data_IF_821489741479
#
_entry.id   IF_821489741479
#
_cell.length_a   1.000
_cell.length_b   1.000
_cell.length_c   1.000
_cell.angle_alpha   90.00
_cell.angle_beta   90.00
_cell.angle_gamma   90.00
#
_symmetry.space_group_name_H-M   'P 1'
#
loop_
_entity.id
_entity.type
_entity.pdbx_description
1 polymer ?
#
# COMPACT_ATOMS: atom_id res chain seq x y z
N UNK A 1 -11.73 -0.07 -14.60
CA UNK A 1 -11.77 1.37 -14.06
C UNK A 1 -11.05 1.04 -12.69
N UNK A 2 -9.40 1.48 -12.75
CA UNK A 2 -8.42 1.56 -11.96
C UNK A 2 -8.24 2.42 -11.12
N UNK A 3 -9.01 2.15 -9.89
CA UNK A 3 -9.00 3.08 -8.36
C UNK A 3 -7.40 3.36 -8.22
N UNK A 4 -6.75 4.26 -8.53
CA UNK A 4 -5.72 4.41 -7.95
C UNK A 4 -5.67 4.84 -6.20
N UNK A 5 -5.30 4.34 -5.35
CA UNK A 5 -4.98 4.62 -4.24
C UNK A 5 -3.90 5.06 -3.60
N UNK A 6 -3.42 5.97 -3.28
CA UNK A 6 -1.80 6.34 -2.53
C UNK A 6 -2.29 6.97 -1.36
N UNK A 7 -1.57 6.18 -0.46
CA UNK A 7 -1.02 6.71 1.21
C UNK A 7 0.26 7.11 1.21
N UNK A 8 0.43 8.46 1.81
CA UNK A 8 2.10 8.85 1.54
C UNK A 8 2.11 9.43 2.71
N UNK A 9 3.07 8.93 3.81
CA UNK A 9 3.57 9.80 4.82
C UNK A 9 4.60 10.78 4.34
N UNK A 10 4.24 11.97 5.19
CA UNK A 10 5.64 12.94 4.43
C UNK A 10 6.89 12.43 4.87
N UNK A 11 7.03 12.18 5.74
CA UNK A 11 8.75 11.52 6.60
C UNK A 11 8.83 10.50 5.88
N UNK A 12 8.14 10.13 4.93
CA UNK A 12 8.95 8.88 4.09
C UNK A 12 9.16 7.47 5.16
N UNK A 13 8.22 7.60 6.11
CA UNK A 13 7.54 6.06 7.13
C UNK A 13 6.84 6.23 7.69
N UNK A 14 5.74 5.12 7.23
CA UNK A 14 4.58 4.68 7.90
C UNK A 14 4.30 3.84 9.12
N UNK A 15 3.82 4.38 10.12
CA UNK A 15 4.30 3.80 11.36
C UNK A 15 5.87 2.87 11.76
N UNK A 16 5.98 1.84 12.40
CA UNK A 16 7.77 1.65 12.95
C UNK A 16 8.33 0.55 11.76
N UNK A 17 7.86 1.32 10.38
CA UNK A 17 8.16 0.53 8.85
C UNK A 17 8.82 1.56 7.79
N UNK A 18 9.40 0.47 7.02
CA UNK A 18 10.54 1.49 5.73
C UNK A 18 9.40 1.75 4.48
N UNK A 19 8.47 1.28 4.79
CA UNK A 19 7.33 1.92 3.54
C UNK A 19 6.92 3.42 4.42
N UNK A 20 6.66 4.50 3.09
CA UNK A 20 5.74 5.28 2.95
C UNK A 20 4.51 5.37 2.91
N UNK A 21 4.16 4.12 2.19
CA UNK A 21 2.57 3.64 2.30
C UNK A 21 2.43 2.58 1.02
N UNK A 22 1.36 2.51 0.45
CA UNK A 22 0.97 2.04 -0.67
C UNK A 22 0.10 2.36 -2.04
N UNK A 23 0.50 1.86 -2.80
CA UNK A 23 -0.08 2.41 -3.95
C UNK A 23 -1.09 0.92 -4.10
N UNK A 24 -2.82 0.89 -4.46
CA UNK A 24 -3.46 -0.07 -4.32
C UNK A 24 -4.24 0.38 -6.23
N UNK A 25 -4.13 -0.40 -6.86
CA UNK A 25 -5.76 -0.10 -8.04
C UNK A 25 -6.77 -1.17 -7.54
N UNK A 26 -7.63 -1.50 -8.60
CA UNK A 26 -8.78 -1.76 -8.60
C UNK A 26 -8.97 -3.84 -8.73
N UNK A 27 -7.93 -3.81 -9.21
CA UNK A 27 -7.04 -5.26 -9.51
C UNK A 27 -6.42 -6.01 -7.80
N UNK A 28 -5.82 -4.81 -6.98
CA UNK A 28 -4.94 -5.11 -5.96
C UNK A 28 -5.58 -6.36 -5.15
N UNK A 29 -6.98 -6.25 -4.43
CA UNK A 29 -7.72 -7.17 -4.09
C UNK A 29 -8.15 -8.39 -4.45
N UNK A 30 -8.57 -8.12 -5.36
CA UNK A 30 -8.26 -9.75 -6.23
C UNK A 30 -7.53 -10.49 -6.54
N UNK A 31 -6.43 -9.81 -6.72
CA UNK A 31 -5.41 -10.56 -6.66
C UNK A 31 -4.65 -11.21 -5.46
N UNK A 32 -4.82 -10.33 -4.58
CA UNK A 32 -4.42 -11.17 -3.20
C UNK A 32 -5.06 -12.35 -2.95
N UNK A 33 -6.22 -12.15 -2.97
CA UNK A 33 -7.68 -13.50 -2.77
C UNK A 33 -6.74 -14.72 -4.13
N UNK A 34 -6.35 -14.27 -5.49
CA UNK A 34 -6.54 -15.42 -5.97
C UNK A 34 -4.92 -16.01 -5.63
N UNK A 35 -3.86 -14.88 -4.87
CA UNK A 35 -2.62 -15.53 -4.05
C UNK A 35 -2.21 -16.17 -2.48
N UNK A 36 -4.28 -16.06 -2.39
CA UNK A 36 -4.22 -16.84 -1.31
C UNK A 36 -4.03 -15.91 -0.15
N UNK A 37 -3.95 -14.76 -0.29
CA UNK A 37 -3.71 -13.82 1.03
C UNK A 37 -5.22 -13.19 1.44
N UNK A 38 -5.62 -13.34 2.32
CA UNK A 38 -7.44 -12.72 2.92
C UNK A 38 -6.95 -11.25 3.45
N UNK A 39 -7.19 -10.35 2.47
CA UNK A 39 -7.19 -9.06 2.86
C UNK A 39 -7.80 -8.65 4.38
N UNK A 40 -9.25 -9.15 4.92
CA UNK A 40 -10.01 -9.04 5.79
C UNK A 40 -9.15 -9.58 7.07
N UNK A 41 -8.41 -10.23 7.12
CA UNK A 41 -7.95 -10.77 8.15
C UNK A 41 -6.65 -9.93 8.47
N UNK A 42 -5.89 -9.50 7.43
CA UNK A 42 -5.02 -7.96 7.58
C UNK A 42 -5.34 -7.08 8.59
N UNK A 43 -6.31 -6.61 7.92
CA UNK A 43 -7.32 -5.01 8.01
C UNK A 43 -7.53 -5.44 9.24
N UNK A 44 -8.61 -6.55 9.99
CA UNK A 44 -8.71 -6.58 11.01
C UNK A 44 -7.42 -6.64 11.92
N UNK A 45 -5.97 -7.30 12.04
CA UNK A 45 -5.40 -7.56 12.39
C UNK A 45 -4.25 -6.18 12.77
N UNK A 46 -4.84 -4.78 12.21
CA UNK A 46 -4.16 -3.76 11.63
C UNK A 46 -2.54 -3.70 11.30
N UNK A 47 -2.49 -4.89 10.36
CA UNK A 47 -1.26 -5.42 9.64
C UNK A 47 -1.15 -5.22 8.35
N UNK A 48 -0.92 -4.00 7.73
CA UNK A 48 -1.14 -3.50 6.25
C UNK A 48 0.33 -4.06 5.97
N UNK A 49 0.67 -3.34 6.24
CA UNK A 49 2.53 -3.89 5.93
C UNK A 49 2.83 -5.46 5.77
N UNK A 50 2.19 -5.84 6.50
CA UNK A 50 2.82 -7.66 6.23
C UNK A 50 1.40 -7.95 5.05
N UNK A 51 0.26 -7.55 4.70
CA UNK A 51 -0.50 -8.01 3.54
C UNK A 51 0.24 -7.43 2.56
N UNK A 52 0.85 -6.28 2.59
CA UNK A 52 1.89 -5.40 0.99
C UNK A 52 2.89 -6.29 0.72
N UNK A 53 3.54 -6.97 1.61
CA UNK A 53 4.57 -7.34 1.89
C UNK A 53 4.72 -8.95 1.23
N UNK A 54 3.70 -9.18 1.55
CA UNK A 54 3.01 -10.62 1.05
C UNK A 54 2.82 -10.31 -0.37
N UNK A 55 1.68 -9.44 -0.65
CA UNK A 55 1.79 -9.21 -2.31
C UNK A 55 2.59 -8.88 -3.20
N UNK A 56 4.11 -8.24 -2.33
CA UNK A 56 4.68 -8.25 -3.32
C UNK A 56 5.72 -9.11 -3.68
N UNK A 57 6.02 -10.06 -2.68
CA UNK A 57 6.60 -11.28 -3.02
C UNK A 57 6.06 -12.31 -4.06
N UNK A 58 4.52 -12.54 -3.59
CA UNK A 58 3.65 -13.71 -4.70
C UNK A 58 3.49 -12.81 -5.86
N UNK A 59 3.50 -11.88 -5.85
CA UNK A 59 2.98 -11.00 -7.40
C UNK A 59 4.27 -10.78 -8.02
N UNK A 60 5.09 -10.83 -7.86
CA UNK A 60 6.38 -9.82 -8.17
C UNK A 60 6.33 -8.41 -8.97
N UNK A 61 5.28 -7.65 -8.25
CA UNK A 61 4.98 -6.13 -8.69
C UNK A 61 5.38 -5.45 -6.87
N UNK A 62 5.46 -4.32 -7.00
CA UNK A 62 5.70 -3.26 -6.10
C UNK A 62 4.61 -2.67 -5.99
N UNK A 63 3.98 -3.03 -4.69
CA UNK A 63 2.65 -2.15 -4.24
C UNK A 63 3.15 -1.02 -2.69
N UNK A 64 4.76 -1.50 -2.34
CA UNK A 64 4.83 -0.74 -0.87
C UNK A 64 5.39 0.99 -1.91
N UNK A 65 4.96 2.27 -1.99
CA UNK A 65 5.99 3.12 -1.46
C UNK A 65 7.01 3.09 -0.97
N UNK A 66 7.98 2.84 -1.00
CA UNK A 66 9.27 3.06 -0.47
C UNK A 66 10.02 4.92 -0.96
N UNK A 67 10.37 5.75 0.02
CA UNK A 67 10.45 6.74 -0.93
C UNK A 67 12.30 6.87 -0.09
N UNK A 68 12.24 6.20 1.22
CA UNK A 68 13.15 6.65 2.54
C UNK A 68 13.24 8.12 3.10
N UNK A 69 13.68 8.64 3.64
CA UNK A 69 13.45 9.49 4.70
C UNK A 69 13.83 10.77 3.64
N UNK A 70 12.59 11.85 3.78
CA UNK A 70 12.34 12.93 3.06
C UNK A 70 12.81 13.95 3.60
N UNK A 71 13.20 14.04 4.73
CA UNK A 71 13.97 15.48 5.67
C UNK A 71 12.40 16.24 5.81
N UNK A 72 11.56 15.92 5.61
CA UNK A 72 10.18 16.92 5.68
C UNK A 72 8.49 16.03 6.27
N UNK A 73 8.05 16.78 7.49
CA UNK A 73 6.63 16.39 7.38
C UNK A 73 5.76 17.56 7.57
N UNK A 74 4.66 16.74 6.77
CA UNK A 74 3.48 17.82 5.99
C UNK A 74 2.10 16.18 6.20
N UNK A 75 2.08 15.61 7.58
CA UNK A 75 1.19 14.44 7.17
C UNK A 75 0.84 13.88 6.00
N UNK A 76 -0.49 13.36 6.25
CA UNK A 76 -0.10 12.30 5.37
C UNK A 76 -0.96 12.82 4.25
N UNK A 77 -0.57 12.50 2.89
CA UNK A 77 -1.57 12.61 1.78
C UNK A 77 -2.15 11.46 1.02
N UNK A 78 -3.01 11.74 0.14
CA UNK A 78 -3.93 10.95 -0.60
C UNK A 78 -4.15 11.34 -1.84
N UNK A 79 -3.93 10.88 -2.95
CA UNK A 79 -4.43 10.78 -4.23
C UNK A 79 -4.93 9.79 -5.02
N UNK A 80 -5.92 10.20 -5.47
CA UNK A 80 -6.85 9.10 -6.35
C UNK A 80 -7.23 9.63 -7.73
N UNK A 81 -6.62 8.34 -8.64
CA UNK A 81 -6.85 8.75 -9.92
C UNK A 81 -8.36 8.02 -10.76
N UNK A 82 -8.73 8.62 -11.38
CA UNK A 82 -10.46 8.25 -12.39
C UNK A 82 -9.90 8.20 -13.77
N UNK A 83 -10.13 6.93 -14.32
CA UNK A 83 -10.09 7.30 -15.75
C UNK A 83 -11.90 7.65 -16.70
N UNK A 84 -12.03 8.44 -16.84
CA UNK A 84 -13.73 8.58 -17.59
C UNK A 84 -13.65 8.23 -19.13
#
# INVERSE_FOLDING_TARGET
MGKLQTKRFANGTDGPTDAAGAVVDGNTVPLARRLGINPEKYLENNNSYNFFKRLDILSNKKYHLKTGPTGTNVMDLQIMIVEV
#
